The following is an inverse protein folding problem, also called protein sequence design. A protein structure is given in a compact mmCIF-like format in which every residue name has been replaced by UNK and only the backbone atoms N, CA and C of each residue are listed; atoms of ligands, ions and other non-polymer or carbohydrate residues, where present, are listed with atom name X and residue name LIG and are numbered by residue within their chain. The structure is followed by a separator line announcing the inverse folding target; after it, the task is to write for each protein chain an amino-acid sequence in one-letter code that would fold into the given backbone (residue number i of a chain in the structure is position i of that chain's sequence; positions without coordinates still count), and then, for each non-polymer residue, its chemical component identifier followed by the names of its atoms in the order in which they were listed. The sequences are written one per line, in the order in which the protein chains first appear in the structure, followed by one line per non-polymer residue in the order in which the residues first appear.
data_IF_960930790875
#
_entry.id   IF_960930790875
#
_cell.length_a   1.000
_cell.length_b   1.000
_cell.length_c   1.000
_cell.angle_alpha   90.00
_cell.angle_beta   90.00
_cell.angle_gamma   90.00
#
_symmetry.space_group_name_H-M   'P 1'
#
loop_
_entity.id
_entity.type
_entity.pdbx_description
1 polymer ?
#
# COMPACT_ATOMS: atom_id res chain seq x y z
N UNK A 1 -8.64 -15.30 -10.62
CA UNK A 1 -8.55 -13.76 -10.22
C UNK A 1 -7.27 -13.55 -10.02
N UNK A 2 -6.18 -12.83 -10.10
CA UNK A 2 -4.83 -12.65 -10.24
C UNK A 2 -4.65 -11.32 -9.11
N UNK A 3 -3.68 -11.37 -8.28
CA UNK A 3 -3.29 -10.49 -7.25
C UNK A 3 -1.85 -10.11 -7.55
N UNK A 4 -1.14 -8.72 -8.20
CA UNK A 4 -0.44 -8.05 -8.29
C UNK A 4 0.03 -6.96 -6.92
N UNK A 5 1.24 -7.26 -6.41
CA UNK A 5 1.68 -7.43 -4.72
C UNK A 5 2.44 -5.73 -5.31
N UNK A 6 2.81 -4.73 -4.77
CA UNK A 6 4.09 -4.24 -4.50
C UNK A 6 4.09 -3.85 -3.22
N UNK A 7 5.81 -3.80 -3.06
CA UNK A 7 6.32 -3.61 -1.87
C UNK A 7 6.66 -2.03 -1.60
N UNK A 8 6.80 -1.76 -0.48
CA UNK A 8 7.18 -0.58 0.17
C UNK A 8 8.75 0.40 -0.20
N UNK A 9 8.99 1.28 0.70
CA UNK A 9 10.35 1.86 0.52
C UNK A 9 11.34 1.24 1.27
N UNK A 10 12.65 1.14 0.88
CA UNK A 10 14.16 0.22 1.56
C UNK A 10 13.57 -1.47 1.51
N UNK A 11 12.56 -1.67 1.04
CA UNK A 11 12.00 -2.88 0.89
C UNK A 11 12.23 -3.66 -0.55
N UNK A 12 12.36 -5.02 -0.55
CA UNK A 12 12.45 -6.05 -2.12
C UNK A 12 11.45 -6.74 -1.99
N UNK A 13 11.11 -6.84 -3.24
CA UNK A 13 10.37 -8.18 -3.41
C UNK A 13 9.64 -9.52 -2.77
N UNK A 14 10.90 -9.87 -2.46
CA UNK A 14 11.26 -10.69 -1.33
C UNK A 14 10.20 -11.10 0.25
N UNK A 15 10.44 -9.51 0.70
CA UNK A 15 9.16 -9.51 1.63
C UNK A 15 8.06 -9.65 1.89
N UNK A 16 7.40 -9.22 0.29
CA UNK A 16 6.25 -9.44 0.20
C UNK A 16 5.70 -11.08 0.33
N UNK A 17 6.58 -11.90 -0.15
CA UNK A 17 6.38 -13.39 -0.20
C UNK A 17 5.71 -14.24 0.31
N UNK A 18 5.95 -13.90 1.61
CA UNK A 18 5.31 -14.62 2.80
C UNK A 18 3.20 -13.87 2.69
N UNK A 19 3.02 -12.98 2.67
CA UNK A 19 1.85 -12.56 2.24
C UNK A 19 1.75 -13.33 0.73
N UNK A 20 2.20 -13.31 -0.53
CA UNK A 20 1.87 -13.70 -1.52
C UNK A 20 1.67 -15.11 -1.07
N UNK A 21 2.58 -16.16 -0.30
CA UNK A 21 2.12 -17.42 -0.35
C UNK A 21 0.88 -17.39 0.27
N UNK A 22 0.37 -17.14 1.17
CA UNK A 22 -0.97 -17.00 1.74
C UNK A 22 -2.02 -16.58 0.77
N UNK A 23 -1.68 -15.41 0.23
CA UNK A 23 -3.10 -15.31 -0.63
C UNK A 23 -3.30 -16.98 -1.73
N UNK A 24 -1.88 -17.34 -1.86
CA UNK A 24 -2.13 -18.30 -3.35
C UNK A 24 -2.51 -19.71 -2.31
N UNK A 25 -2.45 -19.83 -0.95
CA UNK A 25 -3.13 -20.65 -0.33
C UNK A 25 -4.80 -20.97 0.23
N UNK A 26 -5.16 -19.44 -0.54
CA UNK A 26 -6.44 -19.14 -0.74
C UNK A 26 -7.13 -19.20 -1.86
N UNK A 27 -6.07 -19.72 -3.34
CA UNK A 27 -6.64 -20.00 -4.53
C UNK A 27 -5.96 -18.92 -5.57
N UNK A 28 -5.73 -17.85 -5.11
CA UNK A 28 -5.13 -16.92 -5.88
C UNK A 28 -3.97 -17.11 -6.83
N UNK A 29 -4.03 -16.65 -7.77
CA UNK A 29 -2.84 -16.33 -8.50
C UNK A 29 -1.89 -15.30 -8.25
N UNK A 30 -0.90 -15.20 -8.04
CA UNK A 30 -0.18 -13.66 -7.20
C UNK A 30 1.34 -13.38 -7.76
N UNK A 31 1.57 -12.31 -8.50
CA UNK A 31 2.95 -11.62 -9.01
C UNK A 31 3.05 -10.71 -7.73
N UNK A 32 4.73 -10.71 -7.72
CA UNK A 32 5.06 -9.58 -6.82
C UNK A 32 6.09 -8.74 -8.05
N UNK A 33 5.92 -7.44 -8.00
CA UNK A 33 6.72 -6.47 -8.30
C UNK A 33 7.78 -6.23 -7.88
N UNK A 34 8.88 -6.12 -8.11
CA UNK A 34 10.32 -5.77 -7.95
C UNK A 34 10.40 -4.03 -8.45
N UNK A 35 11.03 -3.53 -7.65
CA UNK A 35 11.39 -2.31 -8.38
C UNK A 35 12.64 -1.42 -7.28
N UNK A 36 13.56 -0.49 -7.85
CA UNK A 36 14.35 0.20 -6.95
C UNK A 36 13.10 1.61 -6.22
N UNK A 37 13.32 1.59 -4.58
CA UNK A 37 12.58 2.14 -4.03
C UNK A 37 13.28 3.87 -4.24
N UNK A 38 14.28 4.08 -4.26
CA UNK A 38 15.05 5.44 -4.01
C UNK A 38 15.28 5.79 -4.98
N UNK A 39 15.51 5.17 -6.44
CA UNK A 39 15.35 5.51 -7.98
C UNK A 39 13.61 4.84 -9.01
N UNK A 40 13.28 5.70 -8.50
CA UNK A 40 11.39 4.94 -8.59
C UNK A 40 11.72 5.60 -10.59
N UNK A 41 11.41 4.75 -11.26
CA UNK A 41 10.68 4.79 -12.71
C UNK A 41 9.51 4.36 -12.94
N UNK A 42 8.99 5.65 -12.53
CA UNK A 42 7.30 5.01 -12.76
C UNK A 42 6.88 4.69 -14.28
N UNK A 43 7.74 4.60 -15.31
CA UNK A 43 7.37 4.44 -16.42
C UNK A 43 7.01 2.54 -16.28
N UNK A 44 8.55 2.16 -15.91
CA UNK A 44 9.13 1.19 -16.06
C UNK A 44 8.36 -0.03 -14.62
N UNK A 45 8.00 0.67 -13.39
CA UNK A 45 6.88 0.01 -12.96
C UNK A 45 5.71 0.19 -13.39
N UNK A 46 5.22 0.98 -13.98
CA UNK A 46 3.59 1.10 -14.74
C UNK A 46 3.47 -0.67 -15.99
N UNK A 47 5.06 -0.54 -16.71
CA UNK A 47 5.01 -1.48 -17.67
C UNK A 47 4.92 -2.94 -17.09
N UNK A 48 5.59 -3.22 -16.06
CA UNK A 48 6.09 -4.39 -14.91
C UNK A 48 4.56 -4.72 -14.73
N UNK A 49 4.23 -3.65 -14.18
CA UNK A 49 2.48 -3.95 -13.83
C UNK A 49 1.07 -4.63 -15.12
N UNK A 50 1.56 -3.83 -16.32
CA UNK A 50 1.22 -4.07 -17.33
C UNK A 50 1.13 -5.32 -17.63
N UNK A 51 2.20 -5.89 -17.72
CA UNK A 51 2.41 -7.22 -17.91
C UNK A 51 2.33 -8.62 -16.98
N UNK A 52 2.02 -7.91 -15.62
CA UNK A 52 1.82 -8.80 -15.02
C UNK A 52 0.31 -9.08 -14.97
N UNK A 53 -0.69 -8.44 -15.38
CA UNK A 53 -1.94 -8.25 -15.30
C UNK A 53 -2.78 -9.14 -16.03
N UNK A 54 -3.25 -10.28 -15.70
CA UNK A 54 -3.99 -11.15 -16.32
C UNK A 54 -5.00 -11.23 -17.54
N UNK A 55 -5.08 -10.70 -18.36
CA UNK A 55 -6.13 -9.89 -19.71
C UNK A 55 -6.98 -11.27 -19.72
N UNK A 56 -6.96 -12.51 -18.91
CA UNK A 56 -8.62 -13.54 -19.34
C UNK A 56 -9.28 -13.45 -17.72
N UNK A 57 -8.65 -13.00 -17.02
CA UNK A 57 -9.17 -12.86 -15.62
C UNK A 57 -9.00 -11.46 -14.69
N UNK A 58 -10.10 -10.59 -14.04
CA UNK A 58 -10.10 -10.20 -13.22
C UNK A 58 -8.54 -9.78 -12.18
N UNK A 59 -8.13 -8.91 -12.01
CA UNK A 59 -7.26 -8.39 -11.06
C UNK A 59 -7.50 -7.58 -10.08
N UNK A 60 -6.29 -7.64 -9.30
CA UNK A 60 -6.55 -6.80 -7.93
C UNK A 60 -4.93 -6.33 -7.75
N UNK A 61 -4.57 -5.33 -7.17
CA UNK A 61 -3.75 -4.55 -6.89
C UNK A 61 -3.77 -4.36 -5.60
N UNK A 62 -1.86 -4.86 -4.63
CA UNK A 62 -2.22 -4.87 -2.75
C UNK A 62 -0.82 -4.07 -3.47
N UNK A 63 -1.00 -2.92 -2.44
CA UNK A 63 0.20 -1.91 -2.21
C UNK A 63 0.72 -1.97 -0.50
N UNK A 64 1.74 -2.60 -0.13
CA UNK A 64 2.12 -1.88 0.76
C UNK A 64 3.29 -0.53 1.10
N UNK A 65 2.68 0.08 1.73
CA UNK A 65 3.51 1.83 1.55
C UNK A 65 3.22 2.40 1.13
N UNK A 66 4.83 3.11 0.23
CA UNK A 66 5.16 2.95 -0.71
C UNK A 66 4.22 2.55 -2.01
N UNK A 67 4.21 1.60 -2.04
CA UNK A 67 3.51 0.40 -3.43
C UNK A 67 2.12 0.94 -3.15
N UNK A 68 1.32 1.44 -2.32
CA UNK A 68 0.13 1.68 -2.76
C UNK A 68 -0.15 3.19 -3.38
N UNK A 69 0.75 4.11 -3.02
CA UNK A 69 0.91 5.31 -3.70
C UNK A 69 1.58 5.04 -5.12
N UNK A 70 1.65 4.03 -5.39
CA UNK A 70 2.31 3.69 -7.11
C UNK A 70 1.22 3.37 -7.69
N UNK A 71 0.72 2.51 -6.57
CA UNK A 71 -0.96 1.86 -7.28
C UNK A 71 -1.46 2.63 -7.83
N UNK A 72 -2.01 4.00 -6.32
CA UNK A 72 -3.03 5.46 -7.48
C UNK A 72 -2.37 5.75 -8.44
N UNK A 73 -0.99 6.29 -8.34
CA UNK A 73 -0.34 6.65 -9.36
C UNK A 73 -0.62 5.98 -10.46
N UNK A 74 -0.56 4.58 -10.89
CA UNK A 74 -0.51 3.33 -12.35
C UNK A 74 -1.80 3.99 -12.26
N UNK A 75 -3.16 4.09 -11.71
CA UNK A 75 -4.47 3.75 -11.75
C UNK A 75 -4.54 5.22 -12.79
N UNK A 76 -4.26 6.43 -12.36
CA UNK A 76 -4.88 7.86 -12.77
C UNK A 76 -3.75 7.65 -13.91
N UNK A 77 -2.83 6.94 -14.34
CA UNK A 77 -1.98 7.39 -15.83
C UNK A 77 -2.30 6.40 -16.99
N UNK A 78 -2.98 5.26 -16.30
CA UNK A 78 -2.98 4.23 -17.02
C UNK A 78 -4.92 3.59 -17.30
N UNK A 79 -5.58 4.08 -16.35
CA UNK A 79 -6.98 4.09 -16.35
C UNK A 79 -7.52 2.82 -16.23
N UNK A 80 -7.31 1.47 -15.97
CA UNK A 80 -7.77 0.36 -16.46
C UNK A 80 -9.12 0.14 -16.18
N UNK A 81 -10.06 -0.34 -16.85
CA UNK A 81 -11.13 -0.59 -16.43
C UNK A 81 -11.70 -1.77 -15.01
N UNK A 82 -12.65 -1.61 -14.40
CA UNK A 82 -13.20 -2.47 -13.23
C UNK A 82 -13.15 -3.80 -13.54
N UNK A 83 -13.93 -4.11 -14.88
CA UNK A 83 -13.64 -5.39 -15.01
C UNK A 83 -12.09 -5.93 -15.30
N UNK A 84 -10.96 -4.83 -15.34
CA UNK A 84 -9.37 -5.21 -15.25
C UNK A 84 -8.81 -5.35 -14.30
N UNK A 85 -9.62 -4.76 -13.39
CA UNK A 85 -8.64 -4.45 -12.45
C UNK A 85 -9.95 -3.92 -11.31
N UNK A 86 -10.04 -4.85 -10.66
CA UNK A 86 -11.72 -4.54 -9.25
C UNK A 86 -11.19 -3.90 -8.07
N UNK A 87 -10.01 -4.22 -8.21
CA UNK A 87 -10.09 -3.80 -6.16
C UNK A 87 -8.34 -3.31 -5.96
N UNK A 88 -8.00 -2.67 -5.62
CA UNK A 88 -6.85 -2.14 -4.70
C UNK A 88 -7.08 -2.45 -3.15
N UNK A 89 -6.14 -2.82 -2.54
CA UNK A 89 -5.89 -3.11 -1.28
C UNK A 89 -4.39 -2.12 -0.44
N UNK A 90 -4.83 -1.55 0.03
CA UNK A 90 -3.30 -1.00 0.44
C UNK A 90 -3.26 -1.17 2.05
N UNK A 91 -1.89 -1.70 2.21
CA UNK A 91 -1.37 -2.37 3.65
C UNK A 91 -0.64 -0.86 4.18
N UNK A 92 -0.84 -0.05 5.45
CA UNK A 92 -0.10 1.21 6.31
C UNK A 92 0.31 1.80 4.50
N UNK A 93 -0.38 2.61 3.94
CA UNK A 93 -0.08 3.13 2.95
C UNK A 93 -0.64 4.68 3.00
N UNK A 94 0.51 5.85 3.41
CA UNK A 94 0.12 6.82 3.42
C UNK A 94 -0.40 7.82 2.45
N UNK A 95 -2.16 7.15 2.33
CA UNK A 95 -2.49 7.44 1.07
C UNK A 95 -2.77 8.83 0.61
N UNK A 96 -2.62 9.78 1.51
CA UNK A 96 -2.65 11.54 1.92
C UNK A 96 -1.50 12.18 1.83
N UNK A 97 0.01 11.62 1.75
CA UNK A 97 0.99 11.78 1.96
C UNK A 97 1.04 11.35 3.38
N UNK A 98 2.52 11.01 3.49
CA UNK A 98 2.98 11.04 5.06
C UNK A 98 3.75 12.04 5.51
N UNK A 99 3.32 12.31 6.93
CA UNK A 99 4.25 13.57 8.08
C UNK A 99 5.22 12.94 8.34
N UNK A 100 6.22 11.85 7.94
CA UNK A 100 7.04 11.64 8.12
C UNK A 100 8.36 11.88 7.39
N UNK A 101 8.02 12.16 6.47
CA UNK A 101 8.35 12.57 4.56
C UNK A 101 8.88 14.23 5.16
N UNK A 102 7.68 15.18 6.02
CA UNK A 102 8.24 16.53 6.20
C UNK A 102 8.89 16.50 7.18
N UNK A 103 8.82 15.49 8.66
CA UNK A 103 9.87 15.50 9.48
C UNK A 103 11.35 14.65 9.08
N UNK A 104 11.57 14.02 8.09
CA UNK A 104 13.09 13.87 7.46
C UNK A 104 13.79 15.02 6.78
N UNK A 105 12.90 15.77 6.07
CA UNK A 105 13.35 16.97 5.75
C UNK A 105 13.78 17.97 6.09
N UNK A 106 13.02 18.36 7.70
CA UNK A 106 13.00 18.96 8.36
C UNK A 106 14.70 18.86 9.07
N UNK A 107 14.73 17.57 9.40
CA UNK A 107 16.67 16.85 10.07
C UNK A 107 17.59 17.27 8.71
N UNK A 108 17.21 17.68 7.59
CA UNK A 108 17.40 17.66 6.77
C UNK A 108 18.26 16.53 6.18
N UNK A 109 17.96 15.29 6.10
CA UNK A 109 18.13 13.87 6.15
C UNK A 109 17.43 13.68 4.89
N UNK A 110 16.86 13.98 4.16
CA UNK A 110 15.63 14.17 2.95
C UNK A 110 16.62 12.99 1.48
N UNK A 111 17.90 13.14 1.58
CA UNK A 111 18.65 12.13 0.50
C UNK A 111 18.43 10.88 1.39
N UNK A 112 18.22 9.99 2.44
CA UNK A 112 17.39 8.54 2.08
C UNK A 112 16.49 8.50 1.54
N UNK A 113 15.27 9.36 1.15
CA UNK A 113 14.16 9.41 0.62
C UNK A 113 14.38 8.66 -0.75
N UNK A 114 15.01 9.50 -1.41
CA UNK A 114 15.68 9.38 -2.98
C UNK A 114 14.79 10.05 -3.55
N UNK A 115 14.44 9.88 -4.63
CA UNK A 115 12.73 10.56 -5.25
C UNK A 115 11.64 9.67 -4.94
N UNK A 116 11.50 8.72 -3.54
CA UNK A 116 10.20 8.77 -3.33
C UNK A 116 9.15 9.42 -2.79
N UNK A 117 9.46 10.71 -2.24
CA UNK A 117 8.33 11.84 -1.99
C UNK A 117 7.68 12.63 -3.38
N UNK A 118 8.10 12.38 -4.37
CA UNK A 118 7.74 13.20 -5.86
C UNK A 118 6.94 12.28 -6.26
N UNK A 119 6.60 10.28 -5.62
CA UNK A 119 5.25 9.61 -5.64
C UNK A 119 4.61 9.57 -4.82
N UNK A 120 4.07 10.50 -4.28
CA UNK A 120 2.83 10.81 -3.47
C UNK A 120 3.09 10.75 -1.69
N UNK A 121 4.27 11.03 -1.48
CA UNK A 121 4.76 11.02 -0.42
C UNK A 121 4.60 11.93 0.51
N UNK A 122 4.47 13.28 -0.58
CA UNK A 122 4.57 14.54 0.17
C UNK A 122 2.21 14.45 0.23
N UNK A 123 2.41 15.47 1.51
CA UNK A 123 0.84 16.04 2.01
C UNK A 123 0.10 16.35 0.87
N UNK A 124 -1.29 15.82 0.29
CA UNK A 124 -1.97 16.29 -0.50
C UNK A 124 -3.55 15.76 0.06
N UNK A 125 -4.35 16.30 -0.90
CA UNK A 125 -6.15 16.22 -0.17
C UNK A 125 -7.39 15.89 -1.11
N UNK A 126 -6.81 15.17 -2.05
CA UNK A 126 -7.05 14.40 -2.98
C UNK A 126 -8.13 13.76 -2.83
N UNK A 127 -9.44 12.88 -3.35
CA UNK A 127 -10.08 11.82 -2.74
C UNK A 127 -10.04 10.58 -3.79
N UNK A 128 -10.70 9.37 -3.59
CA UNK A 128 -10.58 7.94 -4.23
C UNK A 128 -11.86 8.44 -5.65
N UNK A 129 -11.14 8.54 -6.52
CA UNK A 129 -12.35 9.24 -7.94
C UNK A 129 -12.21 7.99 -9.09
N UNK A 130 -11.62 6.69 -8.39
CA UNK A 130 -11.55 5.59 -8.67
C UNK A 130 -12.45 4.52 -9.17
N UNK A 131 -12.85 4.21 -10.36
CA UNK A 131 -13.89 3.14 -10.45
C UNK A 131 -13.56 1.80 -9.50
N UNK A 132 -12.59 1.70 -9.09
CA UNK A 132 -12.14 0.23 -8.30
C UNK A 132 -12.37 0.62 -6.92
N UNK A 133 -12.78 -0.34 -6.30
CA UNK A 133 -12.99 -0.15 -4.67
C UNK A 133 -11.48 -0.25 -4.00
N UNK A 134 -11.28 0.46 -3.06
CA UNK A 134 -10.77 0.82 -2.36
C UNK A 134 -10.97 0.00 -0.59
N UNK A 135 -9.84 -1.12 -0.29
CA UNK A 135 -9.68 -1.21 1.04
C UNK A 135 -8.43 -0.62 1.51
N UNK A 136 -8.52 0.07 2.87
CA UNK A 136 -7.17 -0.10 3.48
C UNK A 136 -6.38 -0.43 4.69
N UNK A 137 -6.12 -1.00 5.01
CA UNK A 137 -5.45 -1.89 6.31
C UNK A 137 -4.32 -0.69 6.71
N UNK A 138 -4.67 -0.24 7.75
CA UNK A 138 -3.86 0.69 9.04
C UNK A 138 -3.47 -0.35 10.33
N UNK A 139 -2.02 0.10 10.55
CA UNK A 139 -1.12 -0.91 11.68
C UNK A 139 -1.59 0.26 12.58
N UNK A 140 -1.87 -0.19 14.22
CA UNK A 140 -1.77 0.17 15.21
C UNK A 140 -0.25 0.34 16.50
N UNK A 141 0.31 -0.17 16.18
CA UNK A 141 1.55 -0.74 17.38
C UNK A 141 2.86 0.30 16.64
N UNK A 142 2.95 1.10 17.33
CA UNK A 142 3.87 2.44 16.81
C UNK A 142 5.15 2.26 17.54
N UNK A 143 5.18 1.32 17.07
CA UNK A 143 7.34 0.62 16.75
C UNK A 143 7.77 0.77 15.24
N UNK A 144 8.69 2.02 15.37
CA UNK A 144 8.90 2.23 13.90
C UNK A 144 9.72 3.66 14.25
N UNK A 145 9.67 4.32 12.94
CA UNK A 145 10.42 5.24 12.02
C UNK A 145 10.08 6.32 13.29
N UNK A 146 9.01 6.72 12.99
CA UNK A 146 8.46 8.03 14.02
C UNK A 146 8.97 8.13 15.62
N UNK A 147 9.23 6.92 16.07
CA UNK A 147 9.85 7.01 17.84
C UNK A 147 11.07 7.52 17.58
N UNK A 148 12.08 7.22 16.59
CA UNK A 148 13.40 7.57 16.47
C UNK A 148 13.72 9.19 15.72
N UNK A 149 12.54 9.61 15.34
CA UNK A 149 12.77 10.73 15.01
C UNK A 149 11.59 11.53 15.67
N UNK A 150 11.83 11.57 17.22
CA UNK A 150 11.49 12.40 18.32
C UNK A 150 9.66 12.56 17.80
N UNK A 151 9.16 12.19 16.67
CA UNK A 151 7.36 12.82 16.32
C UNK A 151 6.74 12.03 17.27
N UNK A 152 5.34 12.97 17.54
CA UNK A 152 4.24 12.65 18.93
C UNK A 152 3.86 11.48 18.94
N UNK A 153 3.52 10.80 20.11
CA UNK A 153 3.83 9.21 20.16
C UNK A 153 2.55 8.98 20.51
N UNK A 154 1.29 10.11 20.67
CA UNK A 154 -0.29 9.88 21.19
C UNK A 154 -0.84 10.08 19.91
N UNK A 155 -0.60 10.36 18.52
CA UNK A 155 -0.96 9.59 17.10
C UNK A 155 -0.93 7.90 17.42
N UNK A 156 -2.43 8.06 16.83
CA UNK A 156 -2.53 6.66 16.62
C UNK A 156 -1.21 5.82 15.06
N UNK A 157 -0.88 4.87 15.30
CA UNK A 157 0.41 4.76 14.42
C UNK A 157 0.43 3.42 14.02
N UNK A 158 1.23 3.22 13.18
CA UNK A 158 1.95 1.65 13.08
C UNK A 158 3.40 2.03 13.27
N UNK A 159 4.04 3.00 13.61
CA UNK A 159 5.38 3.29 13.98
C UNK A 159 6.38 4.41 12.83
N UNK A 160 5.20 4.41 11.60
CA UNK A 160 6.00 5.13 10.32
C UNK A 160 4.69 5.99 9.53
N UNK A 161 3.20 5.22 9.38
CA UNK A 161 2.67 6.18 8.84
C UNK A 161 1.14 6.07 10.33
N UNK A 162 -0.05 7.04 10.00
CA UNK A 162 -0.65 7.39 10.89
C UNK A 162 -2.01 6.33 10.39
N UNK A 163 -2.64 6.31 11.08
CA UNK A 163 -4.19 5.39 11.12
C UNK A 163 -4.92 6.79 9.88
N UNK A 164 -4.49 7.95 10.56
CA UNK A 164 -5.38 9.08 9.44
C UNK A 164 -4.87 9.08 8.34
N UNK A 165 -3.93 9.45 7.63
CA UNK A 165 -2.60 9.04 6.63
C UNK A 165 -3.12 7.85 5.92
N UNK A 166 -3.67 6.75 6.62
CA UNK A 166 -3.78 5.85 5.49
C UNK A 166 -5.15 5.92 4.88
N UNK A 167 -6.20 6.47 5.37
CA UNK A 167 -7.55 7.55 5.08
C UNK A 167 -7.91 8.16 4.14
N UNK A 168 -9.11 7.76 2.82
CA UNK A 168 -8.87 8.77 2.34
C UNK A 168 -10.38 8.78 1.77
N UNK A 169 -11.16 9.90 1.24
CA UNK A 169 -12.69 9.93 0.99
C UNK A 169 -12.72 9.44 -0.20
N UNK A 170 -14.19 9.15 -0.22
CA UNK A 170 -14.14 7.95 -1.63
C UNK A 170 -13.43 6.14 -1.41
N UNK A 171 -12.97 5.96 -0.12
CA UNK A 171 -11.79 4.87 -0.21
C UNK A 171 -13.92 3.83 0.25
N UNK A 172 -13.58 2.72 -0.03
CA UNK A 172 -14.79 1.52 0.40
C UNK A 172 -14.97 1.11 1.83
N UNK A 173 -13.79 0.67 2.39
CA UNK A 173 -13.70 0.31 3.72
C UNK A 173 -12.53 0.14 4.24
N UNK A 174 -12.07 0.78 5.73
CA UNK A 174 -10.69 0.75 6.15
C UNK A 174 -10.68 -0.19 7.23
N UNK A 175 -9.68 -1.02 7.79
CA UNK A 175 -9.66 -2.13 8.87
C UNK A 175 -9.00 -1.57 9.70
N UNK A 176 -8.29 -1.59 11.04
CA UNK A 176 -7.02 -1.65 11.65
C UNK A 176 -6.59 -2.88 12.33
N UNK A 177 -5.04 -3.26 12.71
CA UNK A 177 -4.76 -4.33 13.29
C UNK A 177 -3.55 -3.85 14.26
N UNK A 178 -3.67 -4.92 15.54
CA UNK A 178 -2.61 -4.35 16.12
C UNK A 178 -0.65 -4.70 15.67
N UNK A 179 -0.43 -4.03 14.36
CA UNK A 179 0.66 -4.42 14.08
C UNK A 179 1.50 -2.88 13.79
N UNK A 180 2.86 -3.30 14.03
CA UNK A 180 3.52 -2.12 12.97
C UNK A 180 3.80 -2.43 11.78
N UNK A 181 4.32 -1.16 11.06
CA UNK A 181 4.80 -0.84 9.54
C UNK A 181 5.27 -2.41 8.92
N UNK A 182 6.13 -2.91 9.34
CA UNK A 182 6.95 -3.77 8.76
C UNK A 182 5.96 -5.05 9.64
N UNK A 183 5.52 -4.96 10.61
CA UNK A 183 4.79 -6.67 11.18
C UNK A 183 3.69 -6.85 10.22
N UNK A 184 2.87 -5.84 9.43
CA UNK A 184 1.82 -5.80 8.62
C UNK A 184 1.69 -6.88 7.58
N UNK A 185 3.02 -6.99 6.93
CA UNK A 185 2.93 -7.75 5.56
C UNK A 185 3.38 -9.06 6.25
N UNK A 186 3.47 -9.45 7.90
CA UNK A 186 3.98 -10.97 7.88
C UNK A 186 2.61 -11.42 9.40
N UNK A 187 1.46 -10.42 9.10
CA UNK A 187 0.41 -11.02 10.30
C UNK A 187 -0.94 -11.53 9.34
N UNK A 188 -1.09 -12.31 9.99
CA UNK A 188 -2.00 -13.59 9.34
C UNK A 188 -3.09 -13.20 8.98
N UNK A 189 -3.73 -12.39 9.57
CA UNK A 189 -4.74 -11.44 9.61
C UNK A 189 -4.97 -10.62 8.41
N UNK A 190 -3.94 -9.93 8.02
CA UNK A 190 -3.95 -9.34 7.02
C UNK A 190 -4.65 -9.71 5.42
N UNK A 191 -3.74 -11.20 5.33
CA UNK A 191 -4.25 -11.73 4.06
C UNK A 191 -5.55 -12.31 4.41
N UNK A 192 -6.24 -12.77 5.17
CA UNK A 192 -7.89 -13.20 5.46
C UNK A 192 -8.80 -11.63 5.53
N UNK A 193 -8.28 -10.11 5.69
CA UNK A 193 -8.49 -9.56 5.24
C UNK A 193 -8.75 -8.84 4.16
N UNK A 194 -7.40 -9.08 3.30
CA UNK A 194 -7.83 -9.22 1.56
C UNK A 194 -8.47 -9.81 1.01
N UNK A 195 -8.48 -11.07 1.17
CA UNK A 195 -9.32 -12.41 0.84
C UNK A 195 -10.67 -11.93 1.39
N UNK A 196 -11.68 -11.56 2.49
CA UNK A 196 -12.52 -11.01 2.45
C UNK A 196 -13.39 -10.04 1.80
N UNK A 197 -11.83 -8.69 1.53
CA UNK A 197 -12.36 -7.59 0.66
C UNK A 197 -12.75 -7.79 -0.54
N UNK A 198 -11.74 -8.65 -1.10
CA UNK A 198 -12.47 -9.18 -2.53
C UNK A 198 -13.57 -9.86 -2.68
N UNK A 199 -13.94 -10.74 -1.99
CA UNK A 199 -15.27 -11.73 -2.12
C UNK A 199 -16.96 -10.61 -1.32
N UNK A 200 -16.45 -9.39 -0.49
CA UNK A 200 -17.58 -9.25 -0.07
C UNK A 200 -17.91 -7.93 -0.23
N UNK A 201 -16.20 -7.02 -0.83
CA UNK A 201 -16.06 -5.61 -0.73
C UNK A 201 -15.97 -4.78 0.36
N UNK A 202 -16.45 -5.58 2.13
CA UNK A 202 -15.77 -5.13 2.96
C UNK A 202 -15.04 -5.96 3.86
N UNK A 203 -14.85 -5.53 4.90
CA UNK A 203 -13.40 -6.11 5.78
C UNK A 203 -14.15 -6.57 6.67
N UNK A 204 -13.41 -7.97 7.46
CA UNK A 204 -14.04 -8.47 8.47
C UNK A 204 -13.99 -7.71 9.92
N UNK A 205 -15.01 -7.50 10.42
CA UNK A 205 -14.95 -6.71 11.95
C UNK A 205 -15.31 -7.72 13.10
N UNK A 206 -15.29 -8.90 12.38
CA UNK A 206 -15.72 -9.71 13.54
C UNK A 206 -14.57 -10.46 14.17
#
# INVERSE_FOLDING_TARGET
MKIIILHGLYMHGLAMQPLSHKLRSFGYQTKVITYNTLAIEKNRVFEKIDQALSPDTTNVLVGHSLGGLIIKAYLDKRKPSQQMVSHVITIGTPIKGASIVHRIQELGIDAILGNSPEHGLKMHHDKWEFTQKLGCIAGTLPVGARALLMMDRSILSDGTVTVEETMIEGMTDHIQTPSSHTSLIYNSFVPKQIDHFIQLGCFDCS
#
